data_IF_061754702322
#
_entry.id   IF_061754702322
#
_cell.length_a   1.000
_cell.length_b   1.000
_cell.length_c   1.000
_cell.angle_alpha   90.00
_cell.angle_beta   90.00
_cell.angle_gamma   90.00
#
_symmetry.space_group_name_H-M   'P 1'
#
loop_
_entity.id
_entity.type
_entity.pdbx_description
1 polymer ?
#
# COMPACT_ATOMS: atom_id res chain seq x y z
N UNK A 1 -41.33 -11.08 27.04
CA UNK A 1 -40.10 -10.24 27.21
C UNK A 1 -40.19 -9.75 25.92
N UNK A 2 -40.43 -8.76 25.22
CA UNK A 2 -39.77 -8.27 23.95
C UNK A 2 -38.69 -7.98 24.01
N UNK A 3 -37.37 -8.43 23.07
CA UNK A 3 -36.00 -7.74 23.27
C UNK A 3 -36.51 -6.90 22.45
N UNK A 4 -36.03 -5.80 21.86
CA UNK A 4 -36.01 -4.66 21.51
C UNK A 4 -34.92 -4.41 20.92
N UNK A 5 -34.79 -3.85 19.69
CA UNK A 5 -33.30 -4.01 18.43
C UNK A 5 -33.40 -2.44 17.91
N UNK A 6 -32.23 -1.62 18.12
CA UNK A 6 -32.19 -0.54 17.58
C UNK A 6 -31.35 -0.43 16.74
N UNK A 7 -31.13 0.32 15.73
CA UNK A 7 -29.60 1.15 15.23
C UNK A 7 -28.17 1.05 15.64
N UNK A 8 -28.37 1.58 17.17
CA UNK A 8 -27.14 1.22 18.06
C UNK A 8 -26.87 -0.17 18.17
N UNK A 9 -28.08 -1.30 18.07
CA UNK A 9 -27.31 -2.65 18.07
C UNK A 9 -26.01 -3.04 17.33
N UNK A 10 -25.28 -3.08 18.03
CA UNK A 10 -23.92 -3.63 16.88
C UNK A 10 -24.11 -5.24 16.04
N UNK A 11 -23.53 -4.54 15.06
CA UNK A 11 -23.48 -5.88 14.13
C UNK A 11 -22.84 -7.32 13.98
N UNK A 12 -23.82 -8.12 14.25
CA UNK A 12 -23.94 -9.72 14.58
C UNK A 12 -24.17 -9.64 15.95
N UNK A 13 -24.59 -8.85 16.59
CA UNK A 13 -25.73 -9.11 17.80
C UNK A 13 -26.29 -10.71 18.42
N UNK A 14 -25.99 -11.43 18.99
CA UNK A 14 -27.33 -12.26 18.77
C UNK A 14 -27.93 -12.72 20.40
N UNK A 15 -29.08 -12.93 19.74
CA UNK A 15 -30.16 -12.53 20.85
C UNK A 15 -30.81 -13.95 20.63
N UNK A 16 -30.85 -14.13 22.11
CA UNK A 16 -31.13 -15.76 22.21
C UNK A 16 -32.67 -15.85 23.15
N UNK A 17 -33.70 -16.14 22.31
CA UNK A 17 -35.18 -15.79 23.04
C UNK A 17 -35.92 -17.06 22.77
N UNK A 18 -36.84 -17.37 24.64
CA UNK A 18 -37.68 -18.69 24.41
C UNK A 18 -38.90 -18.73 23.51
N UNK A 19 -38.96 -19.67 22.14
CA UNK A 19 -40.08 -19.96 22.27
C UNK A 19 -41.20 -21.23 22.52
N UNK A 20 -42.11 -20.64 22.64
CA UNK A 20 -43.55 -22.02 23.13
C UNK A 20 -43.91 -22.38 21.71
N UNK A 21 -44.29 -23.16 22.16
CA UNK A 21 -44.96 -24.43 21.27
C UNK A 21 -46.19 -24.72 21.97
N UNK A 22 -47.54 -24.53 21.64
CA UNK A 22 -48.22 -25.15 22.28
C UNK A 22 -49.11 -26.40 21.46
N UNK A 23 -49.55 -27.47 22.20
CA UNK A 23 -50.11 -28.21 21.39
C UNK A 23 -51.94 -28.51 21.19
N UNK A 24 -52.18 -28.92 20.42
CA UNK A 24 -53.84 -29.20 20.93
C UNK A 24 -54.07 -29.90 21.97
N UNK A 25 -53.38 -30.84 22.61
CA UNK A 25 -54.00 -31.37 24.06
C UNK A 25 -53.44 -30.01 25.11
N UNK A 26 -53.37 -28.93 24.55
CA UNK A 26 -52.90 -27.82 25.74
C UNK A 26 -51.59 -27.77 26.32
N UNK A 27 -50.86 -29.13 25.94
CA UNK A 27 -49.31 -28.91 26.77
C UNK A 27 -48.44 -28.10 25.94
N UNK A 28 -47.57 -27.94 26.80
CA UNK A 28 -46.32 -26.86 26.14
C UNK A 28 -45.08 -27.11 26.17
N UNK A 29 -44.04 -27.20 24.68
CA UNK A 29 -43.06 -27.32 24.56
C UNK A 29 -42.49 -25.84 24.71
N UNK A 30 -40.75 -25.60 24.72
CA UNK A 30 -39.96 -24.72 25.30
C UNK A 30 -38.55 -24.74 24.55
N UNK A 31 -38.16 -24.17 23.26
CA UNK A 31 -36.99 -23.76 23.01
C UNK A 31 -36.72 -22.85 22.81
N UNK A 32 -35.03 -22.60 22.80
CA UNK A 32 -34.81 -21.43 22.29
C UNK A 32 -34.31 -20.83 20.77
N UNK A 33 -34.64 -20.06 20.25
CA UNK A 33 -34.83 -19.43 18.91
C UNK A 33 -33.20 -18.42 19.00
N UNK A 34 -31.95 -18.41 17.99
CA UNK A 34 -30.95 -17.13 17.96
C UNK A 34 -31.43 -16.73 17.12
N UNK A 35 -31.40 -15.23 17.14
CA UNK A 35 -31.31 -14.27 16.34
C UNK A 35 -30.32 -13.33 16.25
N UNK A 36 -29.63 -13.26 15.16
CA UNK A 36 -28.21 -12.06 14.92
C UNK A 36 -28.86 -11.12 14.73
N UNK A 37 -28.47 -9.78 15.09
CA UNK A 37 -28.77 -8.78 14.39
C UNK A 37 -27.85 -8.17 13.23
N UNK A 38 -28.34 -7.74 12.24
CA UNK A 38 -27.34 -7.07 11.28
C UNK A 38 -27.59 -5.51 11.29
N UNK A 39 -26.87 -5.14 11.07
CA UNK A 39 -26.25 -4.04 10.87
C UNK A 39 -26.85 -3.23 9.76
N UNK A 40 -27.70 -2.38 9.23
CA UNK A 40 -28.12 -1.57 8.53
C UNK A 40 -27.20 -0.81 7.88
N UNK A 41 -26.61 0.27 8.91
CA UNK A 41 -25.69 1.29 8.48
C UNK A 41 -24.29 0.48 7.92
N UNK A 42 -24.15 1.17 6.29
CA UNK A 42 -23.07 0.21 5.88
C UNK A 42 -21.27 1.08 6.21
N UNK A 43 -20.48 0.52 5.71
CA UNK A 43 -18.98 0.86 6.22
C UNK A 43 -18.92 2.03 5.45
N UNK A 44 -19.03 2.52 4.13
CA UNK A 44 -18.87 3.75 3.72
C UNK A 44 -19.61 4.97 4.08
N UNK A 45 -20.91 4.31 4.68
CA UNK A 45 -21.20 5.43 5.67
C UNK A 45 -20.63 5.61 7.00
N UNK A 46 -19.83 5.30 7.25
CA UNK A 46 -19.09 5.22 8.93
C UNK A 46 -17.77 5.54 8.67
N UNK A 47 -17.01 4.84 7.51
CA UNK A 47 -15.46 5.29 7.15
C UNK A 47 -15.88 6.51 6.28
N UNK A 48 -14.48 6.92 6.16
CA UNK A 48 -14.01 8.12 5.55
C UNK A 48 -12.96 8.26 4.73
N UNK A 49 -11.95 7.33 4.02
CA UNK A 49 -10.73 6.93 3.67
C UNK A 49 -10.44 8.55 3.38
N UNK A 50 -9.11 8.98 3.95
CA UNK A 50 -7.90 9.90 3.55
C UNK A 50 -7.27 9.73 2.41
N UNK A 51 -6.58 10.14 1.56
CA UNK A 51 -5.65 10.43 0.90
C UNK A 51 -4.58 10.38 1.44
N UNK A 52 -3.23 10.23 0.64
CA UNK A 52 -2.01 10.17 0.91
C UNK A 52 -1.38 10.35 -0.25
N UNK A 53 -0.13 11.38 -0.83
CA UNK A 53 0.54 11.04 -1.72
C UNK A 53 1.62 10.21 -1.59
N UNK A 54 1.90 9.12 -2.67
CA UNK A 54 2.69 7.93 -2.98
C UNK A 54 3.75 8.54 -3.43
N UNK A 55 5.24 7.91 -3.64
CA UNK A 55 5.98 8.52 -4.45
C UNK A 55 6.59 7.48 -4.83
N UNK A 56 6.93 7.07 -6.31
CA UNK A 56 7.88 5.43 -7.14
C UNK A 56 8.31 6.36 -7.38
N UNK A 57 9.84 5.25 -8.13
CA UNK A 57 10.09 5.60 -9.65
C UNK A 57 9.76 5.49 -10.58
N UNK A 58 10.26 5.50 -11.67
CA UNK A 58 10.22 5.56 -13.17
C UNK A 58 9.94 3.70 -13.36
N UNK A 59 8.70 3.97 -13.73
CA UNK A 59 8.65 2.46 -13.99
C UNK A 59 8.37 1.15 -12.94
N UNK A 60 8.56 1.54 -11.88
CA UNK A 60 7.48 0.76 -10.40
C UNK A 60 5.96 1.02 -10.91
N UNK A 61 5.20 0.09 -9.83
CA UNK A 61 4.30 -0.30 -10.34
C UNK A 61 3.60 0.17 -8.66
N UNK A 62 3.35 1.00 -8.46
CA UNK A 62 2.71 2.04 -7.08
C UNK A 62 1.28 0.73 -6.29
N UNK A 63 1.56 0.70 -5.13
CA UNK A 63 0.46 -0.04 -4.64
C UNK A 63 -0.48 1.09 -3.76
N UNK A 64 -1.76 0.62 -4.16
CA UNK A 64 -2.97 1.83 -3.82
C UNK A 64 -3.08 1.37 -2.67
N UNK A 65 -2.73 0.88 -1.70
CA UNK A 65 -3.00 1.09 -0.23
C UNK A 65 -2.05 2.12 0.30
N UNK A 66 -1.18 2.04 -0.17
CA UNK A 66 -0.03 3.20 0.44
C UNK A 66 -0.26 5.01 0.29
N UNK A 67 -1.46 4.89 -1.35
CA UNK A 67 -1.73 5.89 -1.16
C UNK A 67 -2.84 6.23 -0.27
N UNK A 68 -4.05 5.84 0.71
CA UNK A 68 -4.58 5.74 1.92
C UNK A 68 -3.96 6.07 3.13
N UNK A 69 -4.35 7.39 3.94
CA UNK A 69 -3.54 7.73 4.72
C UNK A 69 -4.02 7.05 6.46
N UNK A 70 -5.18 7.23 6.69
CA UNK A 70 -6.15 6.25 7.70
C UNK A 70 -6.52 4.58 7.25
N UNK A 71 -6.03 3.60 6.89
CA UNK A 71 -6.05 2.32 6.61
C UNK A 71 -5.91 1.83 7.64
N UNK A 72 -4.96 2.16 8.98
CA UNK A 72 -5.68 1.43 10.10
C UNK A 72 -7.02 1.81 11.04
N UNK A 73 -7.24 2.76 10.54
CA UNK A 73 -9.13 3.13 10.82
C UNK A 73 -10.32 2.62 10.02
N UNK A 74 -9.82 2.18 8.98
CA UNK A 74 -10.31 1.25 7.89
C UNK A 74 -11.06 -0.16 8.42
N UNK A 75 -12.09 -0.93 8.16
CA UNK A 75 -11.85 -2.07 8.62
C UNK A 75 -11.22 -2.95 8.55
N UNK A 76 -10.82 -4.02 9.22
CA UNK A 76 -9.99 -5.34 8.77
C UNK A 76 -10.78 -5.68 7.28
N UNK A 77 -9.86 -6.79 6.30
CA UNK A 77 -9.97 -6.85 5.22
C UNK A 77 -10.27 -6.02 4.07
N UNK A 78 -10.87 -4.64 4.38
CA UNK A 78 -10.65 -3.82 3.19
C UNK A 78 -9.69 -3.63 2.51
N UNK A 79 -10.05 -4.05 1.05
CA UNK A 79 -9.27 -4.06 -0.04
C UNK A 79 -8.91 -2.71 -0.98
N UNK A 80 -7.64 -2.38 -1.87
CA UNK A 80 -7.30 -0.83 -2.14
C UNK A 80 -6.77 -1.45 -3.84
N UNK A 81 -7.39 -0.96 -4.88
CA UNK A 81 -7.07 -0.63 -5.99
C UNK A 81 -7.29 0.65 -6.40
N UNK A 82 -6.38 0.62 -7.77
CA UNK A 82 -6.46 1.76 -8.26
C UNK A 82 -7.88 1.51 -9.02
N UNK A 83 -8.42 2.45 -9.61
CA UNK A 83 -9.68 2.59 -10.73
C UNK A 83 -8.97 2.43 -12.11
N UNK A 84 -7.58 2.72 -12.29
CA UNK A 84 -7.29 2.71 -13.29
C UNK A 84 -5.63 2.67 -12.85
N UNK A 85 -4.84 1.73 -13.78
CA UNK A 85 -3.48 1.63 -14.10
C UNK A 85 -2.88 3.21 -13.50
N UNK A 86 -2.02 3.62 -12.70
CA UNK A 86 -0.98 4.27 -12.91
C UNK A 86 -0.05 4.88 -13.79
N UNK A 87 0.28 5.21 -15.06
CA UNK A 87 1.29 5.27 -15.72
C UNK A 87 2.79 5.56 -15.01
N UNK A 88 3.82 5.19 -14.63
CA UNK A 88 4.76 5.61 -14.28
C UNK A 88 6.18 5.42 -14.96
N UNK A 89 5.50 5.42 -16.42
CA UNK A 89 6.62 5.28 -17.52
C UNK A 89 7.25 6.71 -17.60
N UNK A 90 6.38 7.94 -17.06
CA UNK A 90 6.77 9.34 -17.35
C UNK A 90 6.69 9.97 -15.84
N UNK A 91 7.92 10.86 -15.85
CA UNK A 91 8.23 11.59 -14.17
C UNK A 91 7.36 12.67 -13.91
N UNK A 92 7.08 12.53 -13.10
CA UNK A 92 5.54 14.11 -12.56
C UNK A 92 4.76 13.72 -11.29
N UNK A 93 3.84 14.61 -11.37
CA UNK A 93 2.63 14.35 -10.45
C UNK A 93 1.48 13.32 -11.70
N UNK A 94 0.49 12.29 -11.01
CA UNK A 94 -0.42 12.15 -11.29
C UNK A 94 -1.36 11.79 -11.06
N UNK A 95 -2.13 11.79 -11.12
CA UNK A 95 -3.49 12.40 -10.62
C UNK A 95 -4.22 10.67 -10.57
N UNK A 96 -4.98 9.98 -9.54
CA UNK A 96 -5.12 9.07 -9.55
C UNK A 96 -6.80 8.58 -8.71
N UNK A 97 -7.47 8.01 -9.15
CA UNK A 97 -8.21 7.23 -7.73
C UNK A 97 -8.07 5.87 -7.36
N UNK A 98 -8.15 5.53 -6.25
CA UNK A 98 -7.92 4.32 -5.17
C UNK A 98 -9.59 4.46 -5.00
N UNK A 99 -10.12 3.04 -5.49
CA UNK A 99 -11.05 2.28 -4.96
C UNK A 99 -10.94 1.73 -3.67
N UNK A 100 -11.74 2.02 -2.57
CA UNK A 100 -11.73 1.08 -1.16
C UNK A 100 -12.91 0.25 -1.21
N UNK A 101 -12.60 -0.93 -1.31
CA UNK A 101 -13.87 -1.69 -0.78
C UNK A 101 -13.98 -2.06 0.27
N UNK A 102 -14.91 -1.98 1.07
CA UNK A 102 -15.00 -3.14 2.10
C UNK A 102 -15.71 -4.52 2.33
N UNK A 103 -16.17 -4.92 3.57
CA UNK A 103 -16.16 -6.48 3.93
C UNK A 103 -17.62 -6.22 3.57
N UNK A 104 -18.39 -5.34 3.41
CA UNK A 104 -19.55 -5.55 3.12
C UNK A 104 -19.82 -5.48 2.05
N UNK A 105 -19.06 -5.38 1.15
CA UNK A 105 -19.12 -4.84 -0.15
C UNK A 105 -19.23 -3.57 -1.06
N UNK A 106 -19.58 -2.58 0.39
CA UNK A 106 -19.39 -1.10 0.08
C UNK A 106 -18.04 -0.65 -0.73
N UNK A 107 -18.00 0.96 -0.94
CA UNK A 107 -17.20 1.77 -1.87
C UNK A 107 -17.03 2.65 -1.49
N UNK A 108 -15.81 2.78 -1.68
CA UNK A 108 -15.38 4.97 -1.51
C UNK A 108 -14.65 4.51 -2.47
N UNK A 109 -14.57 6.04 -3.15
CA UNK A 109 -13.32 6.33 -4.29
C UNK A 109 -12.18 7.90 -3.71
N UNK A 110 -11.81 7.29 -4.11
CA UNK A 110 -10.70 8.63 -3.43
C UNK A 110 -9.86 9.16 -4.05
N UNK A 111 -9.81 10.24 -4.88
CA UNK A 111 -8.80 10.87 -5.82
C UNK A 111 -7.50 11.25 -4.61
N UNK A 112 -6.37 10.53 -5.31
CA UNK A 112 -4.56 10.70 -4.78
C UNK A 112 -4.23 11.43 -5.51
N UNK A 113 -2.64 11.38 -5.25
CA UNK A 113 -1.67 12.03 -5.94
C UNK A 113 -0.58 10.69 -5.95
N UNK A 114 0.00 10.58 -6.87
CA UNK A 114 0.98 9.63 -7.44
C UNK A 114 2.42 10.46 -8.19
N UNK A 115 3.41 10.22 -7.71
CA UNK A 115 4.80 11.27 -8.09
C UNK A 115 5.82 10.14 -8.42
N UNK A 116 5.90 10.48 -9.67
CA UNK A 116 6.86 9.53 -10.29
C UNK A 116 8.52 10.21 -10.46
N UNK A 117 9.27 10.07 -9.78
CA UNK A 117 10.85 10.13 -9.89
C UNK A 117 11.32 9.76 -10.63
N UNK A 118 12.23 10.45 -11.52
CA UNK A 118 13.49 9.80 -12.41
C UNK A 118 14.28 8.87 -11.61
N UNK A 119 14.80 7.94 -12.13
CA UNK A 119 15.82 7.74 -11.50
C UNK A 119 17.29 7.82 -11.75
N UNK A 120 18.09 8.13 -10.42
CA UNK A 120 19.06 8.55 -10.76
C UNK A 120 20.33 8.57 -11.92
N UNK A 121 20.14 6.83 -12.54
CA UNK A 121 21.06 6.50 -13.43
C UNK A 121 20.23 7.27 -14.94
N UNK A 122 19.15 7.45 -14.82
CA UNK A 122 18.69 8.26 -16.15
C UNK A 122 19.18 9.94 -16.37
N UNK A 123 19.42 10.39 -14.91
CA UNK A 123 19.41 11.59 -14.55
C UNK A 123 21.05 12.01 -15.00
N UNK A 124 22.05 11.09 -14.60
CA UNK A 124 23.47 11.32 -14.21
C UNK A 124 24.33 10.54 -15.69
N UNK A 125 25.26 10.81 -15.95
CA UNK A 125 25.83 9.84 -17.11
C UNK A 125 27.08 10.15 -16.74
N UNK A 126 28.01 9.16 -15.83
CA UNK A 126 29.45 8.77 -15.41
C UNK A 126 30.23 9.14 -16.47
N UNK A 127 31.20 9.53 -16.83
CA UNK A 127 32.32 10.26 -17.59
C UNK A 127 33.75 9.30 -16.97
N UNK A 128 34.31 8.75 -17.95
CA UNK A 128 35.62 7.86 -17.91
C UNK A 128 36.26 8.93 -17.21
N UNK A 129 37.88 8.44 -16.86
CA UNK A 129 38.86 9.48 -16.74
C UNK A 129 39.90 8.74 -16.29
N UNK A 130 41.36 8.48 -17.04
CA UNK A 130 42.27 7.86 -16.84
C UNK A 130 43.07 8.30 -15.62
N UNK A 131 43.50 7.37 -14.97
CA UNK A 131 44.19 7.36 -13.92
C UNK A 131 45.56 6.23 -14.36
N UNK A 132 46.34 7.13 -13.27
CA UNK A 132 47.57 6.12 -13.46
C UNK A 132 48.01 6.03 -11.84
N UNK A 133 48.41 4.82 -11.24
CA UNK A 133 49.03 4.55 -10.37
C UNK A 133 50.22 3.35 -10.44
N UNK A 134 50.94 3.60 -9.60
CA UNK A 134 52.21 2.47 -9.60
C UNK A 134 51.75 1.11 -9.51
N UNK A 135 53.06 0.53 -9.75
CA UNK A 135 53.08 -1.10 -9.51
C UNK A 135 52.60 -1.62 -8.57
N UNK A 136 51.77 -2.15 -7.99
CA UNK A 136 51.07 -2.98 -6.50
C UNK A 136 50.25 -2.13 -5.84
N UNK A 137 49.64 -0.70 -6.55
CA UNK A 137 48.88 -0.33 -5.91
C UNK A 137 47.43 -0.70 -6.30
N UNK A 138 46.55 -0.34 -4.99
CA UNK A 138 45.11 -0.79 -5.60
C UNK A 138 44.57 0.82 -5.67
N UNK A 139 43.90 0.79 -6.93
CA UNK A 139 43.34 2.17 -7.66
C UNK A 139 42.04 2.39 -6.88
N UNK A 140 41.29 3.46 -6.67
CA UNK A 140 40.46 4.04 -6.13
C UNK A 140 39.04 4.10 -7.29
N UNK A 141 38.40 3.26 -7.22
CA UNK A 141 37.11 3.18 -8.41
C UNK A 141 36.31 4.60 -9.18
N UNK A 142 36.55 5.74 -7.54
CA UNK A 142 36.38 6.91 -7.54
C UNK A 142 37.07 7.40 -8.81
N UNK A 143 38.03 7.54 -8.48
CA UNK A 143 39.47 8.29 -9.28
C UNK A 143 39.48 8.28 -11.01
N UNK A 144 38.55 6.69 -10.90
CA UNK A 144 38.09 6.82 -12.63
C UNK A 144 37.20 7.17 -12.96
N UNK A 145 36.15 7.98 -12.52
CA UNK A 145 35.21 8.83 -12.77
C UNK A 145 35.87 10.64 -12.84
N UNK A 146 35.30 11.14 -13.86
CA UNK A 146 35.86 12.90 -14.64
C UNK A 146 34.71 13.38 -13.94
N UNK A 147 33.37 13.34 -13.93
CA UNK A 147 32.79 13.96 -12.87
C UNK A 147 31.75 13.62 -11.71
N UNK A 148 32.91 13.38 -10.70
CA UNK A 148 32.46 13.25 -9.48
C UNK A 148 31.56 14.40 -9.16
N UNK A 149 31.92 15.41 -9.07
CA UNK A 149 31.04 16.44 -8.55
C UNK A 149 29.39 16.76 -9.05
N UNK A 150 29.43 16.57 -10.03
CA UNK A 150 28.22 16.28 -10.93
C UNK A 150 27.32 14.80 -10.37
N UNK A 151 27.19 14.31 -9.40
CA UNK A 151 26.99 12.62 -9.34
C UNK A 151 26.37 13.35 -7.83
N UNK A 152 25.82 12.02 -7.58
CA UNK A 152 24.44 12.53 -6.25
C UNK A 152 25.49 11.92 -5.09
N UNK A 153 25.65 12.98 -3.92
CA UNK A 153 26.50 12.81 -2.94
C UNK A 153 26.94 11.72 -2.35
N UNK A 154 25.65 10.55 -2.14
CA UNK A 154 25.48 9.20 -1.57
C UNK A 154 26.06 7.89 -2.66
N UNK A 155 26.48 8.53 -3.87
CA UNK A 155 27.39 7.45 -5.00
C UNK A 155 28.01 6.85 -4.64
N UNK A 156 28.04 5.27 -4.19
CA UNK A 156 29.50 4.51 -4.40
C UNK A 156 29.88 4.08 -5.75
N UNK A 157 31.34 3.38 -5.48
CA UNK A 157 32.15 3.39 -6.89
C UNK A 157 32.99 2.04 -6.53
N UNK A 158 32.56 1.11 -7.34
CA UNK A 158 33.29 -0.12 -7.49
C UNK A 158 34.08 -0.52 -8.57
N UNK A 159 35.26 -1.37 -8.61
CA UNK A 159 35.76 -1.97 -10.13
C UNK A 159 34.78 -3.11 -9.94
N UNK A 160 33.98 -3.67 -11.37
CA UNK A 160 33.62 -4.72 -11.33
C UNK A 160 34.20 -5.84 -11.57
N UNK A 161 35.56 -5.90 -11.59
CA UNK A 161 36.60 -6.96 -11.56
C UNK A 161 37.76 -6.42 -10.98
N UNK A 162 38.47 -6.82 -10.17
CA UNK A 162 39.28 -6.57 -9.02
C UNK A 162 40.29 -6.59 -10.42
N UNK A 163 41.35 -5.51 -9.90
CA UNK A 163 42.18 -4.86 -10.76
C UNK A 163 43.19 -5.47 -10.33
N UNK A 164 44.51 -5.82 -11.28
CA UNK A 164 45.60 -6.19 -10.92
C UNK A 164 46.75 -5.32 -11.19
N UNK A 165 47.62 -4.93 -10.77
CA UNK A 165 48.81 -4.03 -10.94
C UNK A 165 50.37 -4.03 -10.59
N UNK A 166 49.89 -5.37 -10.26
CA UNK A 166 51.30 -6.38 -10.01
C UNK A 166 52.19 -6.83 -11.93
N UNK A 167 51.70 -6.78 -12.81
CA UNK A 167 51.88 -6.91 -14.19
C UNK A 167 51.77 -5.75 -14.80
N UNK A 168 52.71 -5.23 -15.77
CA UNK A 168 52.73 -4.60 -16.15
C UNK A 168 52.09 -4.83 -17.72
N UNK A 169 50.67 -4.51 -18.17
CA UNK A 169 50.18 -4.53 -19.52
C UNK A 169 51.68 -4.37 -20.68
#
# INVERSE_FOLDING_TARGET
MTATVDSSTPDGTEIVVPVSLTYPDGTVSTTNAKIIVKSTTKDKDKYEPTAKTQEVNKGETPNAKDSIGNVSELPENATYEYKTPVDTNTAGEKDAIVVVTYPDGTKDEVPVKVTVKEKDADKYTPTEKTQEVNKGETPNAKDSIGNVSDLPENATYEYKTPVDTNTAG
#
